data_IF_539459516365
#
_entry.id   IF_539459516365
#
_cell.length_a   1.000
_cell.length_b   1.000
_cell.length_c   1.000
_cell.angle_alpha   90.00
_cell.angle_beta   90.00
_cell.angle_gamma   90.00
#
_symmetry.space_group_name_H-M   'P 1'
#
loop_
_entity.id
_entity.type
_entity.pdbx_description
1 polymer ?
#
# COMPACT_ATOMS: atom_id res chain seq x y z
N UNK A 1 21.86 -54.80 12.13
CA UNK A 1 20.84 -54.10 10.63
C UNK A 1 19.49 -52.81 11.47
N UNK A 2 19.05 -53.21 12.59
CA UNK A 2 18.20 -52.77 12.88
C UNK A 2 18.61 -51.73 14.24
N UNK A 3 19.89 -51.50 14.45
CA UNK A 3 19.91 -50.57 15.75
C UNK A 3 21.27 -49.08 15.03
N UNK A 4 21.13 -49.18 13.67
CA UNK A 4 21.66 -47.90 12.76
C UNK A 4 19.99 -46.99 12.65
N UNK A 5 19.51 -47.74 12.16
CA UNK A 5 17.82 -47.46 11.51
C UNK A 5 17.59 -45.91 12.60
N UNK A 6 17.37 -46.88 13.83
CA UNK A 6 16.93 -45.89 14.67
C UNK A 6 17.64 -44.67 14.97
N UNK A 7 18.94 -44.76 14.98
CA UNK A 7 19.55 -43.31 15.34
C UNK A 7 19.37 -42.16 13.97
N UNK A 8 19.34 -43.00 12.68
CA UNK A 8 19.07 -41.97 11.62
C UNK A 8 17.56 -41.29 11.83
N UNK A 9 16.78 -41.93 12.39
CA UNK A 9 15.30 -41.22 12.58
C UNK A 9 14.87 -40.33 13.26
N UNK A 10 15.96 -39.93 14.74
CA UNK A 10 16.34 -39.32 15.97
C UNK A 10 17.12 -38.09 15.23
N UNK A 11 18.20 -38.36 14.55
CA UNK A 11 18.75 -36.85 13.80
C UNK A 11 17.60 -36.60 12.69
N UNK A 12 17.15 -36.81 11.98
CA UNK A 12 16.20 -36.07 11.08
C UNK A 12 15.21 -35.63 11.87
N UNK A 13 14.23 -36.27 13.00
CA UNK A 13 14.02 -35.12 13.27
C UNK A 13 14.57 -33.59 14.35
N UNK A 14 16.03 -34.16 14.75
CA UNK A 14 16.58 -33.23 14.64
C UNK A 14 16.99 -32.27 14.47
N UNK A 15 17.04 -32.40 13.40
CA UNK A 15 17.54 -31.86 11.79
C UNK A 15 16.41 -30.36 12.07
N UNK A 16 15.25 -31.21 11.82
CA UNK A 16 13.45 -30.37 11.21
C UNK A 16 13.76 -29.68 12.65
N UNK A 17 13.54 -29.55 14.07
CA UNK A 17 13.01 -28.61 15.29
C UNK A 17 14.17 -27.62 15.00
N UNK A 18 15.82 -28.15 14.91
CA UNK A 18 16.88 -26.84 14.60
C UNK A 18 16.32 -25.96 12.94
N UNK A 19 16.06 -26.55 11.89
CA UNK A 19 15.35 -25.90 10.78
C UNK A 19 14.20 -24.79 10.98
N UNK A 20 13.50 -25.70 11.95
CA UNK A 20 11.89 -25.19 12.33
C UNK A 20 12.10 -23.85 12.99
N UNK A 21 13.10 -23.93 14.26
CA UNK A 21 13.63 -22.87 15.46
C UNK A 21 14.16 -21.86 14.48
N UNK A 22 15.46 -21.96 13.58
CA UNK A 22 15.73 -21.36 11.96
C UNK A 22 14.77 -20.42 11.62
N UNK A 23 13.92 -21.15 10.95
CA UNK A 23 12.78 -20.05 10.16
C UNK A 23 11.79 -19.83 11.20
N UNK A 24 12.01 -19.67 12.46
CA UNK A 24 10.77 -19.29 13.43
C UNK A 24 11.54 -17.69 13.86
N UNK A 25 13.13 -17.73 13.97
CA UNK A 25 14.02 -16.85 14.80
C UNK A 25 14.14 -16.02 13.35
N UNK A 26 14.38 -16.25 12.26
CA UNK A 26 14.30 -15.93 11.22
C UNK A 26 13.30 -15.09 10.49
N UNK A 27 11.41 -15.87 10.98
CA UNK A 27 10.31 -14.62 10.76
C UNK A 27 10.39 -14.19 11.53
N UNK A 28 10.96 -14.17 13.01
CA UNK A 28 11.15 -13.17 14.21
C UNK A 28 11.89 -12.07 14.09
N UNK A 29 12.97 -12.67 12.83
CA UNK A 29 13.93 -11.40 13.12
C UNK A 29 13.28 -10.76 11.55
N UNK A 30 12.82 -11.02 10.88
CA UNK A 30 11.73 -10.17 9.69
C UNK A 30 10.80 -9.45 10.24
N UNK A 31 10.43 -10.50 11.81
CA UNK A 31 8.83 -9.39 12.21
C UNK A 31 9.63 -8.39 12.89
N UNK A 32 10.75 -8.89 13.70
CA UNK A 32 11.25 -7.51 14.92
C UNK A 32 11.98 -6.60 14.46
N UNK A 33 12.13 -6.03 12.88
CA UNK A 33 12.22 -4.75 12.54
C UNK A 33 10.76 -3.93 11.64
N UNK A 34 10.07 -4.55 12.19
CA UNK A 34 9.06 -3.43 12.24
C UNK A 34 9.22 -2.33 12.97
N UNK A 35 9.93 -1.27 12.61
CA UNK A 35 10.29 0.03 13.58
C UNK A 35 9.02 0.30 13.59
N UNK A 36 8.17 0.70 14.58
CA UNK A 36 7.18 0.85 14.95
C UNK A 36 7.07 2.19 15.02
N UNK A 37 6.90 3.10 14.17
CA UNK A 37 7.01 4.44 14.22
C UNK A 37 5.59 5.07 14.95
N UNK A 38 6.23 5.58 16.31
CA UNK A 38 5.31 6.26 16.98
C UNK A 38 4.67 7.66 16.92
N UNK A 39 3.14 6.98 16.75
CA UNK A 39 2.27 8.22 16.54
C UNK A 39 1.80 8.78 17.82
N UNK A 40 1.58 9.95 17.90
CA UNK A 40 1.35 10.34 19.07
C UNK A 40 0.60 11.61 18.70
N UNK A 41 -0.78 11.95 19.02
CA UNK A 41 -1.49 13.21 18.49
C UNK A 41 -2.08 13.88 19.61
N UNK A 42 -1.46 15.18 19.81
CA UNK A 42 -1.56 16.34 20.87
C UNK A 42 -2.17 17.87 20.53
N UNK A 43 -3.30 18.17 21.19
CA UNK A 43 -4.27 19.28 21.22
C UNK A 43 -3.91 19.87 22.14
N UNK A 44 -3.78 21.17 21.33
CA UNK A 44 -3.69 22.36 21.85
C UNK A 44 -4.90 23.16 21.86
N UNK A 45 -5.13 24.29 22.89
CA UNK A 45 -6.39 25.36 22.33
C UNK A 45 -6.58 25.71 21.05
N UNK A 46 -5.58 25.67 19.93
CA UNK A 46 -5.87 26.45 18.77
C UNK A 46 -5.16 25.72 18.04
N UNK A 47 -4.33 24.91 17.49
CA UNK A 47 -3.94 23.47 17.13
C UNK A 47 -3.63 22.67 17.43
N UNK A 48 -3.72 21.59 16.63
CA UNK A 48 -3.40 20.37 16.52
C UNK A 48 -2.77 19.72 15.85
N UNK A 49 -1.77 18.96 16.31
CA UNK A 49 -0.35 18.52 16.02
C UNK A 49 -0.28 16.60 16.10
N UNK A 50 0.19 16.16 14.86
CA UNK A 50 0.74 14.84 14.97
C UNK A 50 2.14 14.90 15.41
N UNK A 51 2.79 13.62 16.24
CA UNK A 51 3.62 13.96 16.50
C UNK A 51 4.61 12.49 16.33
N UNK A 52 5.89 12.57 16.05
CA UNK A 52 6.23 10.88 15.19
C UNK A 52 7.63 11.10 15.41
N UNK A 53 8.29 9.83 16.29
CA UNK A 53 9.38 9.76 16.44
C UNK A 53 10.37 8.83 15.51
N UNK A 54 11.82 9.56 15.65
CA UNK A 54 12.29 9.44 14.48
C UNK A 54 13.79 9.27 15.00
N UNK A 55 14.30 8.13 14.48
CA UNK A 55 16.14 7.80 14.92
C UNK A 55 16.80 8.66 14.05
N UNK A 56 16.22 9.21 13.47
CA UNK A 56 17.23 10.25 11.86
C UNK A 56 16.97 11.79 12.30
N UNK A 57 17.69 12.51 11.97
CA UNK A 57 17.26 14.14 11.96
C UNK A 57 17.55 13.95 10.33
N UNK A 58 16.35 15.54 10.00
CA UNK A 58 16.57 16.27 9.00
C UNK A 58 18.28 16.98 9.20
N UNK A 59 18.69 16.96 7.61
CA UNK A 59 19.58 17.64 6.87
C UNK A 59 19.74 18.82 7.52
N UNK A 60 20.86 19.81 7.59
CA UNK A 60 20.17 21.41 8.55
C UNK A 60 19.66 21.86 7.14
N UNK A 61 20.25 22.75 6.20
CA UNK A 61 19.38 23.09 4.98
C UNK A 61 17.73 22.41 5.05
N UNK A 62 17.63 21.16 5.13
CA UNK A 62 16.37 20.48 4.81
C UNK A 62 15.37 21.11 6.10
N UNK A 63 15.87 21.50 6.96
CA UNK A 63 15.41 22.22 8.36
C UNK A 63 15.01 23.73 8.86
N UNK A 64 16.14 24.10 7.59
CA UNK A 64 15.97 25.76 7.46
C UNK A 64 14.74 25.91 6.25
N UNK A 65 14.87 24.97 5.05
CA UNK A 65 13.40 24.95 3.88
C UNK A 65 12.58 24.80 4.84
N UNK A 66 11.43 23.28 5.79
CA UNK A 66 10.89 23.15 6.17
C UNK A 66 10.50 24.12 7.21
N UNK A 67 11.09 24.91 8.12
CA UNK A 67 10.77 26.10 9.22
C UNK A 67 10.51 27.29 8.61
N UNK A 68 11.05 27.72 7.61
CA UNK A 68 11.50 29.20 6.69
C UNK A 68 9.98 29.44 5.79
N UNK A 69 10.04 28.26 5.22
CA UNK A 69 8.78 28.16 3.66
C UNK A 69 8.00 27.29 3.77
N UNK A 70 7.02 28.10 3.63
CA UNK A 70 5.67 26.75 3.86
C UNK A 70 5.34 26.25 2.59
N UNK A 71 5.87 25.49 2.12
CA UNK A 71 5.91 24.23 1.05
C UNK A 71 4.19 23.74 0.66
N UNK A 72 3.92 24.19 0.02
CA UNK A 72 2.25 23.68 -0.47
C UNK A 72 2.64 22.41 -0.16
N UNK A 73 1.46 21.26 -0.10
CA UNK A 73 1.41 19.89 -0.18
C UNK A 73 2.41 19.13 1.02
N UNK A 74 3.52 19.95 1.63
CA UNK A 74 4.00 19.19 2.97
C UNK A 74 3.18 19.76 4.28
N UNK A 75 2.67 18.87 4.93
CA UNK A 75 2.40 18.98 6.81
C UNK A 75 3.61 20.08 7.18
N UNK A 76 2.88 21.41 7.51
CA UNK A 76 4.17 22.18 8.12
C UNK A 76 4.61 21.19 9.24
N UNK A 77 6.15 20.81 9.22
CA UNK A 77 7.06 20.21 10.66
C UNK A 77 8.03 21.18 10.82
N UNK A 78 8.06 21.19 12.55
CA UNK A 78 8.85 21.15 13.44
C UNK A 78 9.55 20.23 13.82
N UNK A 79 11.32 20.02 14.20
CA UNK A 79 11.53 19.20 14.80
C UNK A 79 12.37 19.50 16.26
N UNK A 80 12.41 18.44 17.19
CA UNK A 80 12.66 18.83 18.83
C UNK A 80 13.28 17.48 19.16
N UNK A 81 14.45 17.94 19.67
CA UNK A 81 15.41 17.01 20.09
C UNK A 81 15.04 16.30 21.57
N UNK A 82 14.38 15.14 22.13
CA UNK A 82 13.96 14.51 23.32
C UNK A 82 14.06 13.52 23.50
N UNK A 83 14.58 13.05 24.77
CA UNK A 83 14.55 11.53 25.40
C UNK A 83 15.35 10.74 24.37
N UNK A 84 16.87 11.30 24.08
CA UNK A 84 18.18 10.89 23.17
C UNK A 84 16.84 10.55 21.77
N UNK A 85 15.95 11.01 21.32
CA UNK A 85 15.22 10.68 19.87
C UNK A 85 14.94 12.25 19.38
N UNK A 86 14.82 11.94 17.92
CA UNK A 86 14.41 13.43 17.11
C UNK A 86 12.59 13.30 17.04
N UNK A 87 11.99 14.24 17.47
CA UNK A 87 10.43 14.25 17.16
C UNK A 87 10.30 15.22 16.37
N UNK A 88 9.34 14.75 15.25
CA UNK A 88 8.70 15.37 14.26
C UNK A 88 7.15 15.94 14.95
N UNK A 89 7.02 17.33 14.61
CA UNK A 89 6.08 17.98 15.25
C UNK A 89 4.88 18.68 13.71
N UNK A 90 4.38 17.65 13.28
CA UNK A 90 3.14 17.73 12.37
C UNK A 90 2.32 18.92 12.93
N UNK A 91 1.88 20.10 11.96
CA UNK A 91 0.88 20.83 12.10
C UNK A 91 -0.52 20.28 11.27
N UNK A 92 -1.47 19.52 12.04
CA UNK A 92 -2.57 19.34 10.91
C UNK A 92 -3.73 19.63 11.32
N UNK A 93 -3.71 21.13 11.75
CA UNK A 93 -4.68 22.09 12.52
C UNK A 93 -5.47 21.95 11.03
N UNK A 94 -6.67 21.99 11.34
CA UNK A 94 -8.36 21.84 9.83
C UNK A 94 -7.78 20.75 8.92
N UNK A 95 -7.02 19.96 9.10
CA UNK A 95 -6.66 18.49 8.22
C UNK A 95 -7.56 17.99 8.56
N UNK A 96 -8.50 16.88 7.94
CA UNK A 96 -8.36 15.33 8.28
C UNK A 96 -7.66 14.08 7.73
N UNK A 97 -7.37 13.45 8.72
CA UNK A 97 -6.70 12.53 8.39
C UNK A 97 -7.45 11.47 7.70
N UNK A 98 -6.11 11.20 6.14
CA UNK A 98 -7.06 10.58 5.07
C UNK A 98 -7.70 9.01 5.27
N UNK A 99 -6.94 8.63 5.92
CA UNK A 99 -7.52 7.09 6.79
C UNK A 99 -9.01 7.21 6.81
N UNK A 100 -9.11 8.42 7.90
CA UNK A 100 -10.42 8.72 8.35
C UNK A 100 -11.47 9.13 7.51
N UNK A 101 -11.08 9.68 6.24
CA UNK A 101 -12.31 10.34 5.47
C UNK A 101 -12.38 9.11 4.44
N UNK A 102 -11.77 8.11 4.14
CA UNK A 102 -11.47 6.85 3.43
C UNK A 102 -12.60 5.94 4.18
N UNK A 103 -12.93 6.12 5.47
CA UNK A 103 -14.20 5.75 6.44
C UNK A 103 -15.30 5.83 5.98
N UNK A 104 -15.27 7.35 5.90
CA UNK A 104 -16.64 7.89 6.16
C UNK A 104 -17.10 8.23 4.39
N UNK A 105 -15.79 8.02 3.96
CA UNK A 105 -16.70 8.05 1.95
C UNK A 105 -15.76 7.21 1.22
N UNK A 106 -15.86 7.06 0.33
CA UNK A 106 -15.47 6.19 -0.42
C UNK A 106 -15.03 6.94 -1.55
N UNK A 107 -13.67 6.84 -2.28
CA UNK A 107 -12.81 7.77 -3.28
C UNK A 107 -13.48 7.79 -4.73
N UNK A 108 -14.03 8.55 -5.39
CA UNK A 108 -14.59 9.24 -6.37
C UNK A 108 -13.80 9.51 -7.53
N UNK A 109 -13.80 9.57 -8.25
CA UNK A 109 -12.81 10.27 -9.53
C UNK A 109 -12.82 11.76 -9.08
N UNK A 110 -13.48 12.74 -8.68
CA UNK A 110 -12.62 13.97 -8.17
C UNK A 110 -11.44 13.92 -7.28
N UNK A 111 -11.83 12.86 -5.94
CA UNK A 111 -11.32 13.17 -5.14
C UNK A 111 -9.62 11.89 -5.62
N UNK A 112 -10.07 11.37 -6.30
CA UNK A 112 -8.90 10.72 -6.70
C UNK A 112 -7.71 11.27 -7.78
N UNK A 113 -9.16 12.51 -8.14
CA UNK A 113 -8.22 13.56 -9.12
C UNK A 113 -7.14 14.52 -8.37
N UNK A 114 -8.05 14.83 -7.16
CA UNK A 114 -7.46 15.75 -6.53
C UNK A 114 -6.24 15.46 -5.34
N UNK A 115 -6.00 14.07 -4.98
CA UNK A 115 -5.30 13.21 -4.14
C UNK A 115 -4.10 13.19 -5.40
N UNK A 116 -3.98 12.90 -6.78
CA UNK A 116 -2.91 13.01 -7.65
C UNK A 116 -2.08 14.05 -7.95
N UNK A 117 -3.34 14.91 -8.67
CA UNK A 117 -2.70 16.85 -8.56
C UNK A 117 -1.91 17.29 -8.03
N UNK A 118 -2.47 17.21 -6.25
CA UNK A 118 -1.23 17.45 -4.68
C UNK A 118 -0.73 16.55 -4.94
N UNK A 119 -0.34 15.15 -5.48
CA UNK A 119 0.81 14.80 -5.15
C UNK A 119 1.97 14.77 -6.29
N UNK A 120 1.69 15.17 -7.49
CA UNK A 120 2.40 15.52 -8.51
C UNK A 120 2.91 16.63 -8.51
N UNK A 121 2.57 17.84 -7.97
CA UNK A 121 2.61 19.13 -7.38
C UNK A 121 3.32 19.24 -6.51
N UNK A 122 3.40 18.29 -5.17
CA UNK A 122 4.45 18.00 -4.33
C UNK A 122 5.71 17.39 -4.52
N UNK A 123 5.27 16.39 -5.48
CA UNK A 123 6.57 16.27 -6.08
C UNK A 123 7.56 17.33 -6.53
N UNK A 124 7.11 17.97 -7.39
CA UNK A 124 7.49 19.33 -8.37
C UNK A 124 8.30 20.00 -7.31
N UNK A 125 7.75 20.09 -6.26
CA UNK A 125 7.90 21.58 -5.35
C UNK A 125 9.10 20.95 -4.60
N UNK A 126 9.35 19.71 -3.99
CA UNK A 126 10.40 19.09 -3.37
C UNK A 126 11.63 18.98 -4.36
N UNK A 127 11.17 18.72 -5.75
CA UNK A 127 12.36 19.00 -6.64
C UNK A 127 12.99 20.55 -6.74
N UNK A 128 12.32 21.19 -6.75
CA UNK A 128 12.47 22.99 -6.53
C UNK A 128 13.57 23.31 -5.54
N UNK A 129 12.98 22.35 -4.37
CA UNK A 129 13.61 23.13 -2.94
C UNK A 129 14.89 22.07 -2.74
N UNK A 130 15.25 21.07 -3.79
CA UNK A 130 16.38 20.15 -3.79
C UNK A 130 16.10 19.07 -2.68
N UNK A 131 15.14 19.18 -1.87
CA UNK A 131 13.82 18.09 -0.79
C UNK A 131 14.19 16.66 -1.35
N UNK A 132 14.71 15.74 -0.72
CA UNK A 132 14.35 14.39 -0.79
C UNK A 132 13.68 13.73 -1.18
N UNK A 133 12.77 13.16 -2.00
CA UNK A 133 11.59 12.51 -2.76
C UNK A 133 11.29 11.44 -1.63
N UNK A 134 12.55 10.99 -1.39
CA UNK A 134 12.13 9.01 -0.50
C UNK A 134 11.80 9.99 0.70
N UNK A 135 11.95 10.94 1.27
CA UNK A 135 11.23 11.11 2.68
C UNK A 135 9.88 11.89 2.94
N UNK A 136 8.99 11.65 1.52
CA UNK A 136 7.71 11.87 1.46
C UNK A 136 7.02 10.49 1.97
N UNK A 137 6.28 10.18 2.93
CA UNK A 137 5.76 9.10 3.53
C UNK A 137 4.72 8.72 3.43
N UNK A 138 5.05 7.93 2.74
CA UNK A 138 3.39 7.31 1.73
C UNK A 138 2.91 5.90 2.70
N UNK A 139 2.07 6.52 4.00
CA UNK A 139 1.21 5.71 4.89
C UNK A 139 -0.19 6.46 4.84
N UNK A 140 -0.79 5.32 5.15
CA UNK A 140 -2.54 6.01 5.09
C UNK A 140 -2.45 6.96 6.66
N UNK A 141 -1.69 6.45 7.50
CA UNK A 141 -1.74 7.57 8.85
C UNK A 141 -0.72 8.53 8.37
N UNK A 142 -0.32 9.17 7.31
CA UNK A 142 1.31 10.17 7.19
C UNK A 142 0.62 11.20 6.06
N UNK A 143 -0.85 11.44 5.54
CA UNK A 143 -1.80 11.46 4.29
C UNK A 143 -3.17 12.25 5.47
N UNK A 144 -3.08 14.12 5.20
CA UNK A 144 -3.81 14.50 5.18
C UNK A 144 -4.65 15.51 4.17
N UNK A 145 -6.27 15.43 4.65
CA UNK A 145 -7.10 16.27 3.50
C UNK A 145 -7.15 17.47 3.85
N UNK A 146 -6.99 18.89 3.67
CA UNK A 146 -7.29 20.02 4.20
C UNK A 146 -8.93 20.27 4.07
N UNK A 147 -9.41 20.36 5.15
CA UNK A 147 -10.91 20.96 5.21
C UNK A 147 -11.54 21.73 4.21
N UNK A 148 -11.19 22.96 4.06
CA UNK A 148 -11.02 24.00 3.31
C UNK A 148 -10.96 23.55 1.72
N UNK A 149 -10.17 23.58 1.27
CA UNK A 149 -10.16 23.62 -0.42
C UNK A 149 -10.01 21.88 -0.89
N UNK A 150 -9.77 20.84 0.12
CA UNK A 150 -9.99 19.24 -0.46
C UNK A 150 -8.99 19.39 -0.81
N UNK A 151 -7.71 19.87 -0.59
CA UNK A 151 -5.93 19.31 -1.04
C UNK A 151 -5.53 18.76 0.43
N UNK A 152 -4.85 17.52 -0.69
CA UNK A 152 -4.03 16.79 -0.16
C UNK A 152 -2.47 17.09 0.61
N UNK A 153 -2.09 17.03 1.73
CA UNK A 153 -0.98 17.24 2.46
C UNK A 153 0.03 16.10 3.03
N UNK A 154 1.20 15.71 2.65
CA UNK A 154 1.93 14.47 3.05
C UNK A 154 2.74 14.86 3.91
N UNK A 155 3.33 13.95 5.28
CA UNK A 155 4.73 13.93 5.93
C UNK A 155 5.66 14.22 5.57
N UNK A 156 6.41 14.54 5.58
CA UNK A 156 8.12 14.73 4.98
C UNK A 156 8.81 14.24 6.53
N UNK A 157 9.23 13.09 6.38
CA UNK A 157 10.02 12.57 7.33
C UNK A 157 11.27 11.83 6.91
N UNK A 158 12.38 11.92 8.00
CA UNK A 158 13.45 11.92 7.17
C UNK A 158 14.11 10.39 7.78
N UNK A 159 13.23 9.03 8.02
CA UNK A 159 13.19 8.01 8.32
C UNK A 159 12.72 7.36 7.20
N UNK A 160 12.24 7.99 6.00
CA UNK A 160 11.99 7.40 4.43
C UNK A 160 13.29 6.45 3.98
N UNK A 161 13.06 4.90 4.60
CA UNK A 161 13.94 4.01 3.58
C UNK A 161 13.69 3.52 2.41
N UNK A 162 12.19 3.23 2.04
CA UNK A 162 11.42 3.01 1.12
C UNK A 162 11.82 3.71 -0.31
N UNK A 163 11.82 2.52 -0.90
CA UNK A 163 11.64 3.78 -2.63
C UNK A 163 10.30 4.59 -2.83
N UNK A 164 10.15 5.63 -3.16
CA UNK A 164 9.48 6.26 -3.22
C UNK A 164 7.85 5.52 -4.29
N UNK A 165 8.56 4.96 -5.51
CA UNK A 165 8.18 4.66 -6.20
C UNK A 165 6.96 2.59 -5.33
N UNK A 166 7.64 2.21 -4.68
CA UNK A 166 7.19 1.18 -3.72
C UNK A 166 5.95 1.53 -2.63
N UNK A 167 6.99 2.87 -1.91
CA UNK A 167 5.75 3.41 -1.15
C UNK A 167 4.49 3.84 -1.80
N UNK A 168 4.49 4.97 -2.76
CA UNK A 168 3.49 4.90 -3.76
C UNK A 168 2.63 3.38 -3.89
N UNK A 169 2.93 2.60 -4.58
CA UNK A 169 2.31 1.15 -4.81
C UNK A 169 1.39 0.45 -4.00
N UNK A 170 2.19 0.50 -2.76
CA UNK A 170 1.31 0.47 -1.61
C UNK A 170 0.17 0.82 -1.40
N UNK A 171 0.46 2.25 -1.71
CA UNK A 171 -0.73 2.96 -1.22
C UNK A 171 -1.84 2.66 -2.32
N UNK A 172 -1.23 2.91 -3.48
CA UNK A 172 -2.42 2.51 -4.45
C UNK A 172 -2.98 1.52 -4.53
N UNK A 173 -2.59 0.08 -3.73
CA UNK A 173 -2.70 -1.20 -3.39
C UNK A 173 -3.60 -1.02 -2.37
N UNK A 174 -3.70 -0.08 -1.54
CA UNK A 174 -4.63 0.27 -0.32
C UNK A 174 -5.88 1.16 -1.11
N UNK A 175 -5.30 2.24 -2.00
CA UNK A 175 -6.67 3.08 -2.31
C UNK A 175 -7.54 2.35 -3.18
N UNK A 176 -6.79 1.18 -4.28
CA UNK A 176 -7.95 0.02 -5.36
C UNK A 176 -8.89 -0.20 -3.89
N UNK A 177 -9.29 -0.31 -2.76
CA UNK A 177 -10.00 -1.28 -1.76
C UNK A 177 -10.99 0.00 -1.57
N UNK A 178 -10.76 1.22 -1.79
CA UNK A 178 -11.33 2.18 -1.11
C UNK A 178 -12.17 2.94 -2.50
N UNK A 179 -11.99 2.63 -3.30
CA UNK A 179 -12.52 3.36 -4.95
C UNK A 179 -14.16 2.80 -4.79
N UNK A 180 -14.92 4.36 -5.16
CA UNK A 180 -16.66 3.78 -5.44
C UNK A 180 -16.40 3.20 -6.48
N UNK A 181 -17.20 1.78 -6.41
CA UNK A 181 -16.99 0.86 -7.78
C UNK A 181 -18.25 1.41 -8.51
N UNK A 182 -19.23 2.41 -8.09
CA UNK A 182 -20.44 3.23 -9.00
C UNK A 182 -19.89 4.32 -10.09
N UNK A 183 -18.72 4.88 -9.73
CA UNK A 183 -17.78 5.68 -10.85
C UNK A 183 -16.50 5.15 -11.48
N UNK A 184 -17.43 4.78 -12.32
CA UNK A 184 -16.88 4.20 -13.47
C UNK A 184 -15.84 5.04 -13.85
N UNK A 185 -15.77 6.45 -13.50
CA UNK A 185 -14.11 6.86 -14.25
C UNK A 185 -13.00 6.88 -12.79
N UNK A 186 -13.31 6.75 -11.93
CA UNK A 186 -12.72 6.49 -10.69
C UNK A 186 -12.03 5.13 -10.80
N UNK A 187 -12.28 4.14 -11.56
CA UNK A 187 -12.30 2.65 -11.12
C UNK A 187 -10.75 2.83 -12.52
N UNK A 188 -11.53 3.27 -13.77
CA UNK A 188 -10.59 2.71 -14.64
C UNK A 188 -9.37 4.04 -14.86
N UNK A 189 -9.52 4.90 -13.86
CA UNK A 189 -8.49 5.98 -13.53
C UNK A 189 -7.39 5.48 -12.70
N UNK A 190 -7.91 4.81 -11.61
CA UNK A 190 -7.02 3.88 -10.65
C UNK A 190 -6.60 3.13 -10.81
N UNK A 191 -7.12 1.67 -12.08
CA UNK A 191 -6.44 0.65 -12.39
C UNK A 191 -5.49 0.76 -12.94
N UNK A 192 -5.81 1.94 -14.14
CA UNK A 192 -4.59 2.87 -15.24
C UNK A 192 -3.21 3.80 -14.28
N UNK A 193 -3.56 3.84 -13.54
CA UNK A 193 -2.43 4.40 -12.55
C UNK A 193 -1.55 3.43 -11.90
N UNK A 194 -2.69 2.17 -11.41
CA UNK A 194 -1.69 1.18 -10.96
C UNK A 194 -1.03 0.38 -11.62
N UNK A 195 -1.55 -0.10 -13.22
CA UNK A 195 -0.56 -0.54 -14.35
C UNK A 195 0.43 -0.02 -14.34
N UNK A 196 0.82 1.64 -14.42
CA UNK A 196 1.64 2.26 -14.76
C UNK A 196 2.48 2.15 -13.50
N UNK A 197 2.34 2.27 -12.25
CA UNK A 197 3.23 2.52 -11.00
C UNK A 197 3.88 0.98 -11.03
N UNK A 198 3.14 -0.14 -11.55
CA UNK A 198 3.93 -1.87 -11.16
C UNK A 198 4.89 -1.98 -12.01
N UNK A 199 5.01 -0.96 -13.80
CA UNK A 199 6.00 -0.87 -14.76
C UNK A 199 7.38 -0.72 -13.96
N UNK A 200 8.18 -1.36 -13.67
CA UNK A 200 9.44 -0.84 -13.22
C UNK A 200 9.88 0.36 -13.79
N UNK A 201 11.03 1.21 -13.26
CA UNK A 201 11.04 2.86 -14.11
C UNK A 201 10.22 3.57 -14.05
N UNK A 202 8.77 3.63 -13.74
CA UNK A 202 7.90 4.74 -13.89
C UNK A 202 7.98 5.68 -12.91
N UNK A 203 7.89 6.87 -13.81
CA UNK A 203 8.33 8.07 -12.71
C UNK A 203 6.46 8.70 -12.14
N UNK A 204 6.63 9.19 -11.02
CA UNK A 204 5.66 9.46 -10.46
C UNK A 204 4.98 10.74 -10.74
N UNK A 205 5.64 11.51 -11.65
CA UNK A 205 5.48 13.41 -12.42
C UNK A 205 4.70 12.84 -13.47
N UNK A 206 4.83 11.52 -14.26
CA UNK A 206 4.20 10.85 -15.60
C UNK A 206 2.83 10.29 -15.19
N UNK A 207 2.55 10.61 -13.60
CA UNK A 207 1.00 10.60 -13.41
C UNK A 207 0.28 11.62 -13.84
N UNK A 208 0.70 12.39 -14.00
CA UNK A 208 0.52 13.98 -14.22
C UNK A 208 -0.10 13.96 -15.84
N UNK A 209 0.18 13.26 -16.55
CA UNK A 209 -0.19 13.10 -18.07
C UNK A 209 -1.38 12.28 -18.55
N UNK A 210 -1.04 10.97 -17.60
CA UNK A 210 -2.19 10.16 -17.27
C UNK A 210 -3.51 10.63 -16.80
N UNK A 211 -3.47 11.62 -16.09
CA UNK A 211 -4.83 12.39 -15.34
C UNK A 211 -5.34 13.57 -16.60
N UNK A 212 -4.34 13.69 -17.71
CA UNK A 212 -4.94 14.18 -19.28
C UNK A 212 -5.74 13.58 -20.26
N UNK A 213 -5.67 12.29 -20.30
CA UNK A 213 -5.80 11.38 -21.08
C UNK A 213 -7.32 10.60 -21.49
N UNK A 214 -8.74 11.70 -20.35
CA UNK A 214 -9.70 11.49 -20.48
C UNK A 214 -10.14 11.90 -21.82
N UNK A 215 -9.96 11.52 -23.51
CA UNK A 215 -10.52 11.75 -24.59
C UNK A 215 -9.85 10.70 -25.73
N UNK A 216 -9.65 9.64 -24.95
CA UNK A 216 -9.32 8.34 -25.99
C UNK A 216 -10.13 6.68 -25.12
N UNK A 217 -11.79 6.88 -26.13
CA UNK A 217 -12.17 6.03 -26.11
C UNK A 217 -11.65 4.55 -25.19
N UNK A 218 -11.75 4.32 -23.81
CA UNK A 218 -10.87 2.91 -23.74
C UNK A 218 -11.94 1.96 -23.67
N UNK A 219 -11.87 1.06 -24.72
CA UNK A 219 -12.48 0.10 -24.76
C UNK A 219 -12.63 -0.94 -23.35
N UNK A 220 -13.78 -1.53 -23.22
CA UNK A 220 -14.19 -1.85 -21.82
C UNK A 220 -13.18 -2.78 -21.97
N UNK A 221 -12.32 -2.94 -20.11
CA UNK A 221 -11.52 -4.07 -19.87
C UNK A 221 -12.55 -5.25 -19.72
N UNK A 222 -12.02 -6.50 -20.39
CA UNK A 222 -13.06 -7.47 -20.22
C UNK A 222 -12.86 -8.01 -19.20
N UNK A 223 -14.40 -7.95 -17.91
CA UNK A 223 -14.38 -8.47 -16.85
C UNK A 223 -14.13 -9.77 -16.98
N UNK A 224 -12.93 -9.90 -16.23
CA UNK A 224 -12.26 -11.48 -15.31
C UNK A 224 -13.08 -11.80 -14.56
N UNK A 225 -13.52 -11.63 -13.88
CA UNK A 225 -14.11 -12.14 -13.01
C UNK A 225 -15.52 -12.89 -13.39
N UNK A 226 -15.95 -12.99 -14.15
CA UNK A 226 -16.96 -13.83 -14.72
C UNK A 226 -16.50 -14.79 -15.55
N UNK A 227 -15.26 -14.97 -15.78
CA UNK A 227 -14.85 -16.08 -16.51
C UNK A 227 -14.41 -17.36 -15.74
N UNK A 228 -14.06 -16.77 -14.82
CA UNK A 228 -13.59 -18.02 -13.38
C UNK A 228 -15.02 -18.99 -13.44
N UNK A 229 -16.15 -17.74 -13.03
CA UNK A 229 -17.03 -18.44 -12.61
C UNK A 229 -18.14 -19.74 -13.61
N UNK A 230 -17.59 -19.39 -15.03
CA UNK A 230 -17.66 -19.92 -16.02
C UNK A 230 -17.09 -21.54 -16.14
N UNK A 231 -15.87 -21.07 -16.11
CA UNK A 231 -15.45 -22.51 -16.07
C UNK A 231 -14.95 -23.28 -15.03
N UNK A 232 -15.52 -23.40 -13.93
CA UNK A 232 -16.10 -24.38 -12.75
C UNK A 232 -17.74 -24.45 -12.68
N UNK A 233 -18.48 -23.90 -13.54
CA UNK A 233 -19.88 -24.76 -13.87
C UNK A 233 -19.73 -26.00 -15.21
N UNK A 234 -19.20 -25.20 -16.28
CA UNK A 234 -18.85 -26.53 -17.63
C UNK A 234 -18.05 -27.59 -16.87
N UNK A 235 -16.67 -27.37 -16.15
CA UNK A 235 -15.80 -28.63 -15.49
C UNK A 235 -16.59 -29.43 -14.35
N UNK A 236 -17.58 -28.70 -13.90
CA UNK A 236 -18.30 -29.81 -12.69
C UNK A 236 -19.59 -30.54 -13.65
N UNK A 237 -20.32 -30.36 -14.62
CA UNK A 237 -21.59 -30.78 -15.81
C UNK A 237 -20.52 -32.01 -16.22
N UNK A 238 -19.31 -31.70 -16.95
CA UNK A 238 -18.50 -32.60 -17.75
C UNK A 238 -18.18 -33.77 -16.78
N UNK A 239 -17.55 -33.25 -15.32
CA UNK A 239 -16.89 -34.71 -14.45
C UNK A 239 -18.49 -35.90 -13.79
N UNK A 240 -19.66 -34.99 -13.86
CA UNK A 240 -20.79 -35.73 -13.61
C UNK A 240 -21.49 -36.61 -14.74
N UNK A 241 -21.33 -36.24 -15.69
CA UNK A 241 -21.60 -36.93 -16.95
C UNK A 241 -20.89 -38.26 -16.99
N UNK A 242 -19.93 -37.72 -16.62
CA UNK A 242 -18.69 -39.19 -17.11
C UNK A 242 -18.93 -40.40 -15.90
N UNK A 243 -18.75 -40.08 -14.25
CA UNK A 243 -19.02 -40.29 -13.47
C UNK A 243 -20.47 -41.48 -13.34
N UNK A 244 -21.46 -40.83 -14.29
CA UNK A 244 -22.93 -41.56 -14.37
C UNK A 244 -22.92 -42.58 -15.71
N UNK A 245 -21.94 -42.52 -16.35
CA UNK A 245 -21.68 -42.97 -17.81
C UNK A 245 -20.62 -44.32 -17.19
N UNK A 246 -19.43 -44.19 -16.36
CA UNK A 246 -18.66 -45.04 -16.15
C UNK A 246 -19.59 -46.13 -14.90
N UNK A 247 -20.63 -45.57 -14.10
CA UNK A 247 -21.55 -46.74 -13.32
C UNK A 247 -22.39 -47.08 -14.28
N UNK A 248 -22.90 -46.43 -14.80
CA UNK A 248 -23.65 -47.60 -16.02
C UNK A 248 -23.51 -48.50 -16.93
N UNK A 249 -21.65 -48.99 -17.05
CA UNK A 249 -20.86 -49.50 -17.58
C UNK A 249 -20.76 -50.52 -16.68
N UNK A 250 -20.50 -50.36 -15.70
CA UNK A 250 -19.92 -51.37 -14.17
C UNK A 250 -21.32 -52.06 -14.27
N UNK A 251 -22.58 -51.50 -14.23
CA UNK A 251 -23.64 -52.32 -13.66
C UNK A 251 -24.10 -52.99 -14.58
N UNK A 252 -23.47 -53.20 -16.02
CA UNK A 252 -23.63 -53.60 -17.11
C UNK A 252 -22.87 -55.11 -17.05
N UNK A 253 -21.24 -54.78 -16.48
CA UNK A 253 -20.57 -55.93 -16.58
C UNK A 253 -20.59 -56.68 -15.49
N UNK A 254 -21.35 -56.29 -14.23
CA UNK A 254 -21.75 -57.39 -13.11
C UNK A 254 -22.93 -58.41 -13.38
N UNK A 255 -24.06 -57.38 -14.41
CA UNK A 255 -24.82 -58.72 -14.50
C UNK A 255 -24.45 -59.77 -16.07
N UNK A 256 -23.63 -60.35 -16.24
CA UNK A 256 -23.23 -60.77 -17.26
C UNK A 256 -22.25 -61.87 -16.88
N UNK A 257 -21.91 -61.84 -15.62
CA UNK A 257 -21.12 -63.28 -14.71
C UNK A 257 -21.97 -63.69 -13.25
#
# INVERSE_FOLDING_TARGET
MKRQRRKWQNWEQEYHLILWIQCICWMRSQILEIYFMEIEYKRELTKSYMCVKTDQDFLPFEKEILTRSSILGIVPVNTTFADAATVCWYDITGMQAFDHALEMEMMDSQMLTQFLVSLCGTLERLESFLLDPRHLWFSRESIFKNNRDGSFWFCYCPEGKENITEGFQKLMEYLLTKIDHKDQRAVKMAYHIYDQVIKEGYSLIAIRESLTYDRVDIEPVPDRTLENSRVELEQTSDQTEKEKTFTKQIKQMVKQK
#
